data_IF_171284847027
#
_entry.id   IF_171284847027
#
_cell.length_a   1.000
_cell.length_b   1.000
_cell.length_c   1.000
_cell.angle_alpha   90.00
_cell.angle_beta   90.00
_cell.angle_gamma   90.00
#
_symmetry.space_group_name_H-M   'P 1'
#
loop_
_entity.id
_entity.type
_entity.pdbx_description
1 polymer ?
#
# COMPACT_ATOMS: atom_id res chain seq x y z
N UNK A 1 3.75 36.73 -33.12
CA UNK A 1 4.05 35.57 -33.23
C UNK A 1 4.30 34.70 -31.95
N UNK A 2 4.63 35.57 -30.65
CA UNK A 2 5.48 34.68 -29.53
C UNK A 2 4.30 34.46 -28.39
N UNK A 3 3.24 34.89 -28.47
CA UNK A 3 2.07 34.34 -27.75
C UNK A 3 1.20 32.88 -27.83
N UNK A 4 1.29 31.95 -28.81
CA UNK A 4 0.84 30.91 -28.87
C UNK A 4 1.85 30.24 -28.41
N UNK A 5 3.27 30.39 -27.85
CA UNK A 5 3.87 29.64 -27.50
C UNK A 5 4.01 29.69 -25.93
N UNK A 6 3.50 30.67 -25.09
CA UNK A 6 3.46 30.81 -23.82
C UNK A 6 2.06 29.97 -23.47
N UNK A 7 0.80 30.38 -24.45
CA UNK A 7 -0.14 29.65 -24.00
C UNK A 7 -0.22 28.23 -24.25
N UNK A 8 0.46 27.80 -24.60
CA UNK A 8 1.20 26.46 -24.78
C UNK A 8 1.25 25.63 -23.62
N UNK A 9 2.65 26.28 -23.26
CA UNK A 9 3.25 25.84 -22.11
C UNK A 9 2.53 26.03 -20.88
N UNK A 10 1.35 27.27 -20.68
CA UNK A 10 0.53 27.38 -19.71
C UNK A 10 -0.10 26.42 -19.57
N UNK A 11 -0.71 25.98 -20.95
CA UNK A 11 -1.81 24.72 -21.37
C UNK A 11 -1.53 23.53 -20.97
N UNK A 12 -0.11 23.46 -21.09
CA UNK A 12 0.79 22.24 -20.61
C UNK A 12 1.14 21.89 -19.04
N UNK A 13 1.39 23.22 -18.76
CA UNK A 13 1.65 23.17 -17.24
C UNK A 13 0.12 22.78 -16.88
N UNK A 14 -0.96 23.32 -16.84
CA UNK A 14 -2.30 22.89 -16.48
C UNK A 14 -2.71 21.56 -16.27
N UNK A 15 -2.58 20.56 -17.62
CA UNK A 15 -2.60 19.37 -17.60
C UNK A 15 -1.59 18.25 -16.94
N UNK A 16 -0.22 19.24 -17.13
CA UNK A 16 0.17 18.40 -15.90
C UNK A 16 -0.02 18.48 -14.61
N UNK A 17 -0.56 19.79 -13.93
CA UNK A 17 -0.83 19.53 -12.51
C UNK A 17 -2.00 18.70 -12.23
N UNK A 18 -2.83 18.77 -13.26
CA UNK A 18 -4.15 17.90 -13.07
C UNK A 18 -3.81 16.52 -13.18
N UNK A 19 -3.08 16.02 -14.01
CA UNK A 19 -2.87 14.54 -13.99
C UNK A 19 -2.03 14.38 -12.33
N UNK A 20 -0.92 15.14 -12.45
CA UNK A 20 -0.64 15.19 -10.73
C UNK A 20 -1.41 15.56 -9.76
N UNK A 21 -2.75 15.57 -9.52
CA UNK A 21 -3.61 15.85 -8.44
C UNK A 21 -4.57 14.46 -7.99
N UNK A 22 -4.60 13.85 -9.67
CA UNK A 22 -5.35 12.47 -9.58
C UNK A 22 -4.04 11.14 -9.22
N UNK A 23 -3.23 11.43 -9.50
CA UNK A 23 -1.70 10.86 -9.09
C UNK A 23 -1.96 10.54 -7.57
N UNK A 24 -1.80 12.06 -7.13
CA UNK A 24 -1.85 12.05 -5.74
C UNK A 24 -2.92 11.17 -5.05
N UNK A 25 -3.90 10.92 -5.23
CA UNK A 25 -4.84 10.64 -4.76
C UNK A 25 -4.49 9.08 -4.14
N UNK A 26 -3.14 8.62 -4.77
CA UNK A 26 -2.79 7.26 -4.39
C UNK A 26 -1.55 7.47 -3.37
N UNK A 27 -1.27 8.47 -3.29
CA UNK A 27 0.49 9.09 -2.87
C UNK A 27 0.35 8.09 -1.30
N UNK A 28 -0.84 8.39 -0.43
CA UNK A 28 -0.92 7.64 0.56
C UNK A 28 -0.63 5.98 0.25
N UNK A 29 -1.25 5.44 -0.41
CA UNK A 29 -1.18 4.23 -0.73
C UNK A 29 -0.19 3.40 -0.69
N UNK A 30 0.72 4.39 -1.55
CA UNK A 30 2.06 3.94 -2.47
C UNK A 30 3.40 3.96 -1.18
N UNK A 31 3.11 4.78 0.09
CA UNK A 31 3.95 4.88 1.05
C UNK A 31 3.60 3.78 2.42
N UNK A 32 2.13 3.48 2.34
CA UNK A 32 2.06 1.80 3.42
C UNK A 32 2.47 0.97 2.52
N UNK A 33 2.24 1.06 1.06
CA UNK A 33 2.92 -0.22 -0.26
C UNK A 33 4.03 -0.24 0.40
N UNK A 34 4.73 0.78 0.45
CA UNK A 34 6.27 0.54 0.61
C UNK A 34 6.67 0.09 2.41
N UNK A 35 5.60 0.38 3.31
CA UNK A 35 5.90 0.29 4.28
C UNK A 35 6.14 -1.30 4.85
N UNK A 36 4.96 -2.05 4.46
CA UNK A 36 4.72 -3.14 4.02
C UNK A 36 5.80 -4.13 3.12
N UNK A 37 6.32 -3.90 2.05
CA UNK A 37 7.52 -4.10 1.87
C UNK A 37 8.51 -4.46 2.81
N UNK A 38 8.80 -3.03 3.17
CA UNK A 38 10.39 -3.52 4.20
C UNK A 38 10.10 -4.01 5.12
N UNK A 39 8.74 -4.17 5.95
CA UNK A 39 8.69 -4.84 7.19
C UNK A 39 8.80 -6.70 6.38
N UNK A 40 8.57 -6.72 5.46
CA UNK A 40 8.54 -7.94 4.90
C UNK A 40 9.42 -8.74 4.86
N UNK A 41 10.21 -7.61 3.79
CA UNK A 41 11.78 -7.98 3.62
C UNK A 41 12.16 -8.08 4.77
N UNK A 42 12.38 -7.34 5.63
CA UNK A 42 13.22 -7.50 7.20
C UNK A 42 12.33 -8.75 7.99
N UNK A 43 10.97 -9.08 7.70
CA UNK A 43 11.05 -10.43 8.43
C UNK A 43 11.25 -11.94 7.54
N UNK A 44 11.22 -11.43 6.29
CA UNK A 44 11.92 -12.75 5.29
C UNK A 44 12.89 -13.05 5.80
N UNK A 45 14.36 -11.63 5.57
CA UNK A 45 15.30 -11.57 6.38
C UNK A 45 15.97 -13.01 7.55
N UNK A 46 15.32 -12.14 8.61
CA UNK A 46 15.33 -12.68 9.70
C UNK A 46 15.09 -13.88 9.59
N UNK A 47 14.13 -14.57 9.09
CA UNK A 47 13.80 -15.93 8.74
C UNK A 47 14.67 -16.63 7.97
N UNK A 48 15.14 -16.96 7.50
CA UNK A 48 15.98 -17.29 6.67
C UNK A 48 17.89 -17.05 7.41
N UNK A 49 17.94 -16.05 8.26
CA UNK A 49 18.59 -16.33 8.92
C UNK A 49 18.50 -17.04 9.92
N UNK A 50 17.53 -17.68 10.82
CA UNK A 50 17.37 -18.36 12.08
C UNK A 50 16.64 -19.74 11.59
N UNK A 51 17.11 -20.25 9.81
CA UNK A 51 16.54 -21.29 9.24
C UNK A 51 15.17 -21.91 9.17
N UNK A 52 14.11 -20.96 9.48
CA UNK A 52 13.01 -21.27 9.64
C UNK A 52 12.62 -21.63 7.90
N UNK A 53 11.42 -22.53 8.36
CA UNK A 53 11.13 -23.16 7.16
C UNK A 53 9.99 -22.09 6.74
N UNK A 54 9.47 -21.52 7.36
CA UNK A 54 7.71 -20.41 7.54
C UNK A 54 8.73 -19.18 6.38
N UNK A 55 9.58 -18.69 5.86
CA UNK A 55 10.65 -18.28 5.17
C UNK A 55 8.98 -17.79 3.66
N UNK A 56 8.46 -18.66 3.12
CA UNK A 56 7.90 -18.48 2.41
C UNK A 56 6.55 -17.55 2.25
N UNK A 57 6.39 -17.39 3.71
CA UNK A 57 5.06 -16.70 3.60
C UNK A 57 5.18 -15.06 3.81
N UNK A 58 6.29 -14.62 4.13
CA UNK A 58 6.77 -13.21 3.74
C UNK A 58 7.17 -13.18 2.24
N UNK A 59 7.72 -14.04 1.59
CA UNK A 59 8.13 -14.18 0.13
C UNK A 59 6.96 -14.01 -0.41
N UNK A 60 5.75 -14.40 -0.85
CA UNK A 60 4.48 -14.74 -0.85
C UNK A 60 3.95 -12.88 -1.26
N UNK A 61 4.05 -12.97 0.37
CA UNK A 61 4.07 -10.87 0.65
C UNK A 61 4.09 -10.09 -0.13
N UNK A 62 5.67 -10.49 -0.11
CA UNK A 62 6.59 -9.66 -1.09
C UNK A 62 6.36 -9.56 -2.46
N UNK A 63 6.22 -10.85 -3.13
CA UNK A 63 5.82 -10.96 -4.57
C UNK A 63 4.37 -10.20 -5.06
N UNK A 64 3.17 -10.05 -3.96
CA UNK A 64 1.91 -9.87 -4.36
C UNK A 64 1.92 -8.38 -3.78
N UNK A 65 3.01 -7.34 -3.51
CA UNK A 65 3.35 -6.20 -2.84
C UNK A 65 3.71 -5.73 -4.29
N UNK A 66 4.51 -6.53 -4.73
CA UNK A 66 5.68 -5.81 -6.22
C UNK A 66 4.85 -6.01 -7.11
N UNK A 67 3.39 -6.97 -7.15
CA UNK A 67 2.90 -6.61 -8.17
C UNK A 67 1.80 -5.43 -8.36
N UNK A 68 1.49 -5.32 -7.08
CA UNK A 68 0.84 -3.65 -6.63
C UNK A 68 1.23 -2.62 -6.74
N UNK A 69 2.90 -2.63 -6.66
CA UNK A 69 3.64 -1.58 -6.81
C UNK A 69 3.93 -1.24 -8.45
N UNK A 70 3.57 -2.38 -9.47
CA UNK A 70 3.68 -2.36 -10.75
C UNK A 70 2.06 -1.82 -11.26
N UNK A 71 1.62 -2.22 -10.72
CA UNK A 71 0.16 -1.28 -10.96
C UNK A 71 -0.20 -0.17 -10.85
N UNK A 72 0.56 0.71 -9.80
CA UNK A 72 0.37 1.62 -8.89
C UNK A 72 1.11 2.74 -9.80
N UNK A 73 2.34 2.45 -10.29
CA UNK A 73 2.91 2.98 -11.58
C UNK A 73 2.23 3.18 -12.84
N UNK A 74 1.96 1.85 -13.79
CA UNK A 74 0.93 1.81 -14.76
C UNK A 74 -0.14 2.92 -14.67
N UNK A 75 -1.23 3.24 -13.50
CA UNK A 75 -1.90 4.11 -12.83
C UNK A 75 -1.61 5.73 -13.02
N UNK A 76 -0.15 5.52 -12.73
CA UNK A 76 0.29 7.54 -13.15
C UNK A 76 0.45 7.66 -14.29
N UNK A 77 0.72 6.27 -15.69
CA UNK A 77 0.67 6.66 -17.12
C UNK A 77 -0.70 6.37 -17.58
N UNK A 78 -1.27 5.38 -17.31
CA UNK A 78 -2.81 5.84 -18.12
C UNK A 78 -3.57 5.73 -16.84
N UNK A 79 -4.40 7.02 -16.69
CA UNK A 79 -5.83 7.75 -15.95
C UNK A 79 -6.68 5.84 -15.85
N UNK A 80 -6.46 5.21 -14.67
CA UNK A 80 -7.30 4.56 -14.45
C UNK A 80 -7.88 4.28 -12.88
N UNK A 81 -9.11 4.33 -12.64
CA UNK A 81 -9.20 4.41 -11.05
C UNK A 81 -9.54 3.11 -10.75
N UNK A 82 -9.24 2.18 -11.07
CA UNK A 82 -9.21 0.97 -10.77
C UNK A 82 -7.89 -0.02 -10.68
N UNK A 83 -7.55 -0.10 -9.46
CA UNK A 83 -6.51 -0.36 -8.54
C UNK A 83 -6.65 -1.77 -8.63
N UNK A 84 -7.09 -2.93 -8.91
CA UNK A 84 -7.59 -4.47 -8.71
C UNK A 84 -6.70 -5.05 -8.25
N UNK A 85 -5.49 -5.05 -8.77
CA UNK A 85 -4.42 -6.26 -8.03
C UNK A 85 -3.58 -5.53 -6.61
N UNK A 86 -3.74 -4.28 -6.47
CA UNK A 86 -3.94 -3.49 -5.49
C UNK A 86 -4.85 -3.43 -4.02
N UNK A 87 -6.18 -3.90 -4.48
CA UNK A 87 -6.65 -4.23 -3.51
C UNK A 87 -6.92 -6.00 -3.21
N UNK A 88 -6.62 -6.51 -4.42
CA UNK A 88 -6.03 -8.33 -3.86
C UNK A 88 -5.26 -8.16 -3.09
N UNK A 89 -4.19 -7.46 -3.36
CA UNK A 89 -2.97 -7.32 -2.69
C UNK A 89 -3.22 -7.03 -1.29
N UNK A 90 -3.70 -5.88 -0.82
CA UNK A 90 -3.98 -5.57 0.08
C UNK A 90 -5.06 -6.11 1.16
N UNK A 91 -5.92 -7.74 0.61
CA UNK A 91 -6.87 -7.94 0.69
C UNK A 91 -6.33 -9.48 1.37
N UNK A 92 -4.61 -9.79 0.92
CA UNK A 92 -3.76 -10.74 1.03
C UNK A 92 -3.23 -10.48 2.35
N UNK A 93 -2.41 -9.02 2.17
CA UNK A 93 -2.21 -8.51 3.70
C UNK A 93 -3.12 -8.70 5.03
N UNK A 94 -4.17 -8.13 4.17
CA UNK A 94 -5.14 -8.41 5.50
C UNK A 94 -5.65 -9.90 6.45
N UNK A 95 -5.86 -10.86 5.19
CA UNK A 95 -5.65 -12.14 5.93
C UNK A 95 -4.79 -12.93 6.24
N UNK A 96 -3.89 -12.22 6.09
CA UNK A 96 -2.33 -12.73 6.33
C UNK A 96 -2.01 -12.48 8.01
N UNK A 97 -2.25 -11.34 7.98
CA UNK A 97 -2.23 -10.79 9.42
C UNK A 97 -3.11 -11.31 10.60
N UNK A 98 -4.43 -11.75 9.76
CA UNK A 98 -5.25 -12.07 10.83
C UNK A 98 -5.31 -13.97 10.99
N UNK A 99 -4.67 -14.44 9.87
CA UNK A 99 -4.52 -15.75 10.31
C UNK A 99 -3.01 -16.16 10.87
N UNK A 100 -2.42 -15.21 11.27
CA UNK A 100 -1.05 -15.15 11.86
C UNK A 100 -1.11 -15.02 13.54
N UNK A 101 -2.65 -14.60 14.29
CA UNK A 101 -2.83 -13.98 15.53
C UNK A 101 -2.57 -15.31 15.80
N UNK A 102 -3.30 -16.06 15.79
CA UNK A 102 -3.51 -17.52 16.19
C UNK A 102 -2.28 -18.19 16.41
N UNK A 103 -1.56 -18.68 15.40
CA UNK A 103 -0.02 -19.11 15.73
C UNK A 103 0.66 -18.18 16.78
N UNK A 104 0.84 -17.06 16.86
CA UNK A 104 1.01 -16.12 17.62
C UNK A 104 1.42 -16.64 19.35
N UNK A 105 -0.24 -17.46 19.56
CA UNK A 105 -0.43 -18.00 20.50
C UNK A 105 0.25 -18.67 21.22
N UNK A 106 1.06 -19.77 20.18
CA UNK A 106 1.20 -21.05 20.29
C UNK A 106 3.11 -20.79 20.68
N UNK A 107 3.52 -21.04 22.13
CA UNK A 107 4.96 -20.86 21.95
C UNK A 107 6.03 -21.97 20.86
N UNK A 108 5.23 -22.68 20.73
CA UNK A 108 6.18 -23.27 19.58
C UNK A 108 6.02 -22.90 18.26
N UNK A 109 4.88 -22.46 17.59
CA UNK A 109 5.05 -21.79 16.53
C UNK A 109 5.33 -20.37 16.35
N UNK A 110 5.10 -19.66 17.37
CA UNK A 110 5.72 -17.99 17.85
C UNK A 110 6.88 -18.21 17.72
N UNK A 111 8.04 -19.43 18.25
CA UNK A 111 9.52 -19.24 17.65
C UNK A 111 9.92 -19.93 16.38
N UNK A 112 8.81 -20.32 15.25
CA UNK A 112 9.19 -20.74 14.74
C UNK A 112 8.95 -19.66 13.08
N UNK A 113 7.89 -18.93 13.41
CA UNK A 113 7.29 -17.09 13.14
C UNK A 113 8.31 -15.93 13.26
N UNK A 114 8.62 -16.04 14.39
CA UNK A 114 9.51 -15.14 15.15
C UNK A 114 10.36 -15.16 16.00
N UNK A 115 11.85 -16.44 15.29
CA UNK A 115 12.53 -16.52 16.05
C UNK A 115 14.16 -15.61 16.29
N UNK A 116 13.79 -14.57 15.86
CA UNK A 116 14.30 -13.09 16.16
C UNK A 116 13.44 -12.66 17.72
N UNK A 117 12.37 -13.14 18.46
CA UNK A 117 12.48 -12.52 19.73
C UNK A 117 12.17 -14.05 20.69
N UNK A 118 12.60 -13.19 22.04
CA UNK A 118 12.36 -14.34 23.16
C UNK A 118 11.27 -14.56 23.28
N UNK A 119 10.51 -16.53 23.44
CA UNK A 119 9.76 -16.39 23.59
C UNK A 119 9.13 -16.19 25.30
N UNK A 120 8.44 -15.47 25.71
CA UNK A 120 7.52 -14.30 26.54
C UNK A 120 6.92 -13.74 26.22
N UNK A 121 5.96 -13.36 26.85
CA UNK A 121 4.50 -13.02 27.27
C UNK A 121 4.52 -11.49 26.13
N UNK A 122 5.63 -10.58 26.73
CA UNK A 122 5.58 -9.51 26.52
C UNK A 122 6.30 -8.93 25.24
N UNK A 123 6.76 -10.15 23.85
CA UNK A 123 7.29 -10.55 22.84
C UNK A 123 5.57 -10.69 21.85
N UNK A 124 4.80 -11.82 22.66
CA UNK A 124 3.80 -11.83 22.07
C UNK A 124 2.81 -10.93 21.85
N UNK A 125 2.54 -9.99 22.94
CA UNK A 125 2.04 -8.43 23.09
C UNK A 125 2.68 -7.99 21.98
N UNK A 126 3.71 -7.47 21.81
CA UNK A 126 4.31 -6.30 21.26
C UNK A 126 3.96 -7.12 19.28
N UNK A 127 4.36 -8.78 18.81
CA UNK A 127 4.17 -8.99 18.17
C UNK A 127 2.18 -8.61 17.61
N UNK A 128 1.42 -9.09 18.78
CA UNK A 128 0.21 -8.99 18.09
C UNK A 128 -0.32 -7.27 17.99
N UNK A 129 0.38 -6.15 18.48
CA UNK A 129 0.61 -4.90 18.83
C UNK A 129 0.46 -4.53 16.70
N UNK A 130 1.90 -5.13 16.28
CA UNK A 130 2.34 -4.92 15.59
C UNK A 130 1.74 -6.04 13.97
N UNK A 131 1.11 -7.11 14.34
CA UNK A 131 -0.39 -7.59 13.24
C UNK A 131 -1.58 -6.75 13.39
N UNK A 132 -1.88 -6.17 14.47
CA UNK A 132 -3.13 -4.93 14.91
C UNK A 132 -2.87 -3.72 13.92
N UNK A 133 -1.80 -3.77 14.29
CA UNK A 133 -1.21 -2.15 13.17
C UNK A 133 -1.40 -2.86 11.31
N UNK A 134 -1.13 -3.82 11.21
CA UNK A 134 -0.80 -4.49 10.12
C UNK A 134 -2.17 -4.38 9.40
N UNK A 135 -3.32 -4.68 10.29
CA UNK A 135 -4.74 -5.37 9.83
C UNK A 135 -5.23 -3.74 9.90
N UNK A 136 -5.04 -2.93 10.31
CA UNK A 136 -5.89 -1.74 10.46
C UNK A 136 -5.60 -0.72 9.13
N UNK A 137 -4.22 -0.86 8.67
CA UNK A 137 -3.68 -0.34 7.79
C UNK A 137 -3.91 -0.70 6.55
N UNK A 138 -4.05 -2.20 6.11
CA UNK A 138 -4.48 -3.13 5.61
C UNK A 138 -5.97 -2.27 4.80
N UNK A 139 -7.05 -2.26 6.27
CA UNK A 139 -8.36 -2.12 6.36
C UNK A 139 -8.37 -0.85 5.59
N UNK A 140 -7.75 0.38 6.30
CA UNK A 140 -7.91 1.61 5.69
C UNK A 140 -7.33 2.06 4.05
N UNK A 141 -6.35 1.42 3.93
CA UNK A 141 -5.93 0.75 2.62
C UNK A 141 -6.99 0.60 1.39
N UNK A 142 -7.70 -0.41 1.80
CA UNK A 142 -8.96 -0.60 1.36
C UNK A 142 -9.94 0.18 0.85
N UNK A 143 -10.52 0.72 2.47
CA UNK A 143 -11.09 1.66 2.50
C UNK A 143 -11.42 2.59 1.70
N UNK A 144 -9.89 2.84 1.39
CA UNK A 144 -9.27 4.60 0.71
C UNK A 144 -9.76 4.14 -1.04
N UNK A 145 -9.10 2.80 -1.17
CA UNK A 145 -9.12 2.50 -2.89
C UNK A 145 -10.88 1.96 -2.98
N UNK A 146 -11.77 2.02 -1.91
CA UNK A 146 -13.19 1.91 -2.39
C UNK A 146 -13.77 3.06 -2.91
N UNK A 147 -13.35 4.32 -1.93
CA UNK A 147 -13.15 5.39 -2.09
C UNK A 147 -13.07 5.88 -3.47
N UNK A 148 -11.80 6.12 -3.97
CA UNK A 148 -11.27 6.57 -4.97
C UNK A 148 -12.02 5.65 -6.33
N UNK A 149 -12.49 4.70 -6.40
CA UNK A 149 -13.26 3.37 -7.03
C UNK A 149 -14.29 4.60 -7.23
N UNK A 150 -15.11 4.86 -6.31
CA UNK A 150 -16.75 5.77 -6.38
C UNK A 150 -16.22 6.71 -6.54
N UNK A 151 -15.08 7.33 -6.40
CA UNK A 151 -15.24 9.30 -6.84
C UNK A 151 -15.54 9.74 -5.60
N UNK A 152 -15.98 9.40 -4.31
CA UNK A 152 -16.45 9.80 -3.05
C UNK A 152 -14.93 10.05 -2.09
N UNK A 153 -14.15 10.46 -2.78
CA UNK A 153 -12.81 10.97 -2.34
C UNK A 153 -12.52 12.75 -1.95
N UNK A 154 -12.46 13.47 -0.67
CA UNK A 154 -11.88 14.74 -1.05
C UNK A 154 -11.39 15.63 -1.74
N UNK A 155 -10.53 14.73 -2.29
CA UNK A 155 -9.37 14.79 -2.91
C UNK A 155 -9.90 15.09 -4.65
N UNK A 156 -10.96 13.75 -4.87
CA UNK A 156 -11.55 14.46 -6.65
C UNK A 156 -12.67 15.76 -5.87
N UNK A 157 -13.03 16.01 -5.39
CA UNK A 157 -13.85 17.05 -5.24
C UNK A 157 -13.00 18.72 -5.53
N UNK A 158 -12.29 18.51 -5.26
CA UNK A 158 -10.99 19.84 -5.07
C UNK A 158 -10.61 19.51 -6.68
N UNK A 159 -10.25 18.62 -7.03
CA UNK A 159 -9.84 18.50 -8.14
C UNK A 159 -10.62 18.78 -9.41
N UNK A 160 -12.17 18.87 -9.12
CA UNK A 160 -13.03 19.30 -10.05
C UNK A 160 -13.61 21.03 -9.57
N UNK A 161 -13.03 21.56 -8.61
CA UNK A 161 -13.06 22.79 -8.21
C UNK A 161 -12.35 23.47 -8.94
N UNK A 162 -10.70 22.65 -8.88
CA UNK A 162 -9.18 22.96 -9.74
C UNK A 162 -9.84 23.16 -11.23
N UNK A 163 -10.46 22.04 -11.82
CA UNK A 163 -10.77 22.04 -13.50
C UNK A 163 -11.73 23.16 -13.69
N UNK A 164 -12.91 23.14 -12.83
CA UNK A 164 -14.24 24.44 -13.32
C UNK A 164 -13.58 25.84 -12.86
N UNK A 165 -12.02 25.70 -11.95
CA UNK A 165 -11.51 27.22 -11.90
C UNK A 165 -10.68 27.86 -13.04
N UNK A 166 -10.61 26.85 -13.99
CA UNK A 166 -9.34 26.60 -15.27
C UNK A 166 -10.17 26.80 -17.06
N UNK A 167 -11.52 26.56 -16.37
CA UNK A 167 -12.60 26.56 -17.87
C UNK A 167 -11.76 25.52 -18.49
N UNK A 168 -11.76 24.20 -17.76
CA UNK A 168 -11.66 23.08 -18.65
C UNK A 168 -12.71 21.96 -18.84
#
# INVERSE_FOLDING_TARGET
>A
MKTNGMELVEKNRKETSIKSMYFNRYLLVRYITAFFLFTNIYWLISLLISDSSLYFIPLILIITIVISMVEQMKIYSSHTNQAKYTKYSFAILLSTNLLLIVPTLFSVTFNQLYPFLVVQEESKILVLVVLGMGILLSAFVLYRLYNIKYNKDQHFKRIKEYEEAINL
#
